data_IF_649043734517
#
_entry.id   IF_649043734517
#
_cell.length_a   1.000
_cell.length_b   1.000
_cell.length_c   1.000
_cell.angle_alpha   90.00
_cell.angle_beta   90.00
_cell.angle_gamma   90.00
#
_symmetry.space_group_name_H-M   'P 1'
#
loop_
_entity.id
_entity.type
_entity.pdbx_description
1 polymer ?
#
# COMPACT_ATOMS: atom_id res chain seq x y z
N UNK A 1 18.72 47.21 -54.10
CA UNK A 1 19.19 46.77 -55.59
C UNK A 1 19.30 44.92 -55.58
N UNK A 2 18.76 44.07 -56.62
CA UNK A 2 18.99 43.10 -56.93
C UNK A 2 18.61 41.78 -56.11
N UNK A 3 17.74 41.14 -56.58
CA UNK A 3 16.89 40.65 -57.74
C UNK A 3 16.91 39.14 -57.60
N UNK A 4 16.47 38.34 -57.34
CA UNK A 4 15.58 37.03 -57.06
C UNK A 4 16.38 36.24 -57.74
N UNK A 5 16.31 34.51 -57.76
CA UNK A 5 16.02 33.30 -57.93
C UNK A 5 15.68 31.99 -58.24
N UNK A 6 14.13 31.81 -58.19
CA UNK A 6 14.02 30.45 -58.08
C UNK A 6 14.47 29.42 -58.69
N UNK A 7 14.43 28.35 -58.30
CA UNK A 7 14.80 26.87 -58.38
C UNK A 7 14.11 25.91 -57.98
N UNK A 8 12.84 25.50 -59.02
CA UNK A 8 11.87 24.37 -58.15
C UNK A 8 12.63 23.06 -58.94
N UNK A 9 12.80 22.24 -57.77
CA UNK A 9 13.01 20.53 -58.33
C UNK A 9 11.99 20.03 -57.79
N UNK A 10 10.77 19.01 -58.24
CA UNK A 10 10.00 18.69 -58.48
C UNK A 10 11.23 17.28 -58.42
N UNK A 11 10.44 16.13 -57.48
CA UNK A 11 10.97 14.75 -56.54
C UNK A 11 9.80 13.97 -56.50
N UNK A 12 9.30 12.78 -57.58
CA UNK A 12 8.27 12.12 -57.60
C UNK A 12 8.45 10.88 -55.71
N UNK A 13 7.29 10.63 -54.91
CA UNK A 13 6.61 9.07 -55.01
C UNK A 13 7.47 8.56 -54.41
N UNK A 14 6.44 7.78 -53.25
CA UNK A 14 6.72 6.79 -52.92
C UNK A 14 5.97 6.76 -51.58
N UNK A 15 4.61 6.28 -51.24
CA UNK A 15 4.02 6.58 -49.85
C UNK A 15 4.17 5.17 -49.26
N UNK A 16 3.96 4.73 -48.17
CA UNK A 16 4.25 3.87 -47.98
C UNK A 16 2.38 2.56 -47.94
N UNK A 17 2.01 1.91 -48.62
CA UNK A 17 0.64 1.54 -48.87
C UNK A 17 0.18 1.07 -46.86
N UNK A 18 -1.13 1.25 -46.65
CA UNK A 18 -1.38 0.74 -45.09
C UNK A 18 -1.38 -0.98 -44.76
N UNK A 19 -1.21 -1.27 -43.91
CA UNK A 19 -0.73 -3.14 -43.15
C UNK A 19 -1.69 -3.33 -42.70
N UNK A 20 -3.04 -4.26 -43.64
CA UNK A 20 -4.33 -4.65 -43.09
C UNK A 20 -3.77 -5.49 -41.54
N UNK A 21 -4.76 -4.99 -40.65
CA UNK A 21 -4.83 -5.86 -39.58
C UNK A 21 -5.14 -7.51 -39.84
N UNK A 22 -4.61 -8.40 -39.69
CA UNK A 22 -5.01 -9.83 -39.82
C UNK A 22 -5.92 -10.37 -38.63
N UNK A 23 -6.69 -11.03 -39.24
CA UNK A 23 -7.83 -11.02 -38.68
C UNK A 23 -7.92 -12.49 -37.32
N UNK A 24 -7.61 -12.39 -35.92
CA UNK A 24 -7.57 -13.51 -34.74
C UNK A 24 -8.85 -14.32 -34.74
N UNK A 25 -8.27 -15.90 -35.28
CA UNK A 25 -9.41 -17.16 -35.43
C UNK A 25 -9.34 -16.98 -33.71
N UNK A 26 -10.47 -17.46 -33.14
CA UNK A 26 -11.14 -17.84 -32.10
C UNK A 26 -10.60 -19.14 -31.67
N UNK A 27 -9.90 -19.49 -30.78
CA UNK A 27 -9.94 -20.86 -29.94
C UNK A 27 -10.35 -21.10 -29.06
N UNK A 28 -11.22 -22.55 -29.43
CA UNK A 28 -12.06 -23.27 -28.92
C UNK A 28 -11.95 -23.64 -27.38
N UNK A 29 -12.78 -23.17 -26.51
CA UNK A 29 -13.14 -23.58 -25.24
C UNK A 29 -13.03 -24.95 -25.07
N UNK A 30 -12.57 -25.63 -24.22
CA UNK A 30 -12.91 -27.09 -24.22
C UNK A 30 -13.37 -26.90 -22.54
N UNK A 31 -14.44 -27.48 -22.83
CA UNK A 31 -15.69 -27.79 -21.49
C UNK A 31 -15.04 -28.78 -20.39
N UNK A 32 -14.27 -28.94 -19.11
CA UNK A 32 -14.27 -29.89 -18.36
C UNK A 32 -15.54 -30.28 -17.26
N UNK A 33 -16.09 -31.20 -17.68
CA UNK A 33 -17.15 -31.70 -16.89
C UNK A 33 -16.73 -32.44 -15.56
N UNK A 34 -16.98 -32.01 -14.66
CA UNK A 34 -16.83 -32.46 -13.10
C UNK A 34 -18.15 -33.22 -13.38
N UNK A 35 -17.50 -34.70 -12.10
CA UNK A 35 -18.64 -35.60 -12.42
C UNK A 35 -19.44 -35.33 -10.40
N UNK A 36 -20.63 -34.90 -10.05
CA UNK A 36 -21.14 -34.38 -9.07
C UNK A 36 -20.85 -36.44 -8.35
N UNK A 37 -20.41 -36.31 -7.37
CA UNK A 37 -20.59 -37.55 -6.25
C UNK A 37 -21.59 -37.00 -4.80
N UNK A 38 -22.83 -37.39 -4.88
CA UNK A 38 -23.40 -37.56 -3.78
C UNK A 38 -22.91 -38.44 -3.26
N UNK A 39 -22.92 -38.07 -1.32
CA UNK A 39 -22.76 -39.25 -0.69
C UNK A 39 -23.05 -38.83 0.70
N UNK A 40 -24.42 -38.57 1.21
CA UNK A 40 -24.68 -38.79 2.62
C UNK A 40 -24.70 -39.94 3.49
N UNK A 41 -23.61 -39.98 4.62
CA UNK A 41 -24.55 -40.99 5.90
C UNK A 41 -24.98 -39.97 6.90
N UNK A 42 -26.23 -40.39 7.36
CA UNK A 42 -27.03 -40.22 8.49
C UNK A 42 -26.13 -40.37 9.84
N UNK A 43 -26.23 -39.59 10.78
CA UNK A 43 -27.03 -39.79 12.13
C UNK A 43 -26.08 -40.87 13.07
N UNK A 44 -25.74 -40.85 14.06
CA UNK A 44 -26.28 -41.36 15.47
C UNK A 44 -25.90 -40.59 16.59
N UNK A 45 -27.14 -40.51 17.54
CA UNK A 45 -26.49 -39.27 18.53
C UNK A 45 -26.27 -40.45 19.89
N UNK A 46 -25.42 -40.09 21.15
CA UNK A 46 -25.42 -40.67 22.27
C UNK A 46 -25.05 -40.13 23.09
N UNK A 47 -26.63 -39.93 23.62
CA UNK A 47 -26.41 -38.94 25.41
C UNK A 47 -25.52 -39.58 26.53
N UNK A 48 -24.65 -38.89 27.09
CA UNK A 48 -24.36 -39.54 28.06
C UNK A 48 -24.47 -37.98 29.72
N UNK A 49 -25.47 -38.80 30.66
CA UNK A 49 -25.84 -38.07 31.81
C UNK A 49 -24.54 -37.48 32.59
N UNK A 50 -24.61 -36.23 33.43
CA UNK A 50 -23.44 -36.04 34.47
C UNK A 50 -23.63 -37.11 35.37
N UNK A 51 -22.80 -37.34 36.17
CA UNK A 51 -22.23 -37.62 37.64
C UNK A 51 -21.99 -36.89 38.38
N UNK A 52 -23.00 -36.26 39.81
CA UNK A 52 -22.54 -35.15 40.39
C UNK A 52 -21.51 -35.97 42.03
N UNK A 53 -20.69 -35.01 41.77
CA UNK A 53 -19.62 -34.82 42.98
C UNK A 53 -19.61 -33.91 44.01
N UNK A 54 -19.25 -34.78 45.38
CA UNK A 54 -20.01 -33.35 46.48
C UNK A 54 -18.90 -32.45 46.82
N UNK A 55 -19.32 -31.28 47.13
CA UNK A 55 -18.24 -30.36 47.57
C UNK A 55 -17.22 -30.04 48.41
N UNK A 56 -16.14 -30.24 48.18
CA UNK A 56 -15.35 -29.56 49.47
C UNK A 56 -15.26 -28.16 49.85
N UNK A 57 -15.55 -27.60 50.67
CA UNK A 57 -15.29 -26.42 51.68
C UNK A 57 -14.07 -26.32 51.72
N UNK A 58 -12.86 -25.24 51.04
CA UNK A 58 -11.84 -24.61 51.61
C UNK A 58 -11.99 -23.14 51.76
N UNK A 59 -11.22 -23.13 53.20
CA UNK A 59 -11.04 -21.63 53.79
C UNK A 59 -9.81 -21.32 53.20
N UNK A 60 -10.51 -20.30 52.33
CA UNK A 60 -9.58 -19.30 51.73
C UNK A 60 -8.59 -18.36 52.53
N UNK A 61 -7.33 -18.45 53.20
CA UNK A 61 -6.57 -17.61 53.66
C UNK A 61 -6.22 -16.21 52.77
N UNK A 62 -6.80 -14.90 53.09
CA UNK A 62 -6.38 -14.13 52.18
C UNK A 62 -5.30 -13.84 52.09
N UNK A 63 -4.48 -13.65 51.09
CA UNK A 63 -2.88 -13.14 50.74
C UNK A 63 -2.87 -12.03 50.04
N UNK A 64 -2.34 -11.01 50.24
CA UNK A 64 -2.40 -9.92 49.45
C UNK A 64 -1.84 -10.12 48.18
N UNK A 65 -2.40 -10.03 47.31
CA UNK A 65 -1.90 -9.87 45.54
C UNK A 65 -0.83 -8.72 45.44
N UNK A 66 0.52 -9.04 44.95
CA UNK A 66 0.82 -7.71 44.67
C UNK A 66 0.49 -7.19 43.38
N UNK A 67 0.34 -6.12 43.80
CA UNK A 67 -0.49 -5.11 42.16
C UNK A 67 0.06 -5.56 41.16
N UNK A 68 -0.18 -6.38 40.17
CA UNK A 68 0.21 -6.39 38.91
C UNK A 68 0.32 -5.38 37.95
N UNK A 69 1.49 -4.71 38.03
CA UNK A 69 1.79 -3.49 37.14
C UNK A 69 1.28 -4.16 35.55
N UNK A 70 0.28 -3.86 35.59
CA UNK A 70 -0.06 -3.58 33.79
C UNK A 70 0.43 -3.32 33.03
N UNK A 71 1.36 -3.81 32.20
CA UNK A 71 2.30 -3.27 31.22
C UNK A 71 1.55 -1.84 30.25
N UNK A 72 2.12 -0.74 30.78
CA UNK A 72 1.75 0.57 30.06
C UNK A 72 1.72 0.15 28.54
N UNK A 73 0.68 -0.84 27.93
CA UNK A 73 0.98 -0.61 26.23
C UNK A 73 1.02 0.71 25.78
N UNK A 74 2.09 0.92 25.27
CA UNK A 74 2.23 2.52 24.60
C UNK A 74 1.06 2.40 23.57
N UNK A 75 -0.09 3.32 23.68
CA UNK A 75 -0.79 2.99 22.72
C UNK A 75 -0.42 3.95 20.85
N UNK A 76 0.50 3.13 20.95
CA UNK A 76 1.62 3.90 19.83
C UNK A 76 0.92 4.07 18.54
N UNK A 77 0.41 3.32 17.79
CA UNK A 77 -0.26 2.85 16.81
C UNK A 77 -1.84 2.12 16.76
N UNK A 78 -2.88 2.64 17.21
CA UNK A 78 -4.36 1.40 17.25
C UNK A 78 -4.62 1.52 16.17
N UNK A 79 -4.19 1.81 14.61
CA UNK A 79 -4.73 1.17 13.58
C UNK A 79 -3.48 1.27 12.23
N UNK A 80 -2.62 0.67 13.26
CA UNK A 80 -1.17 -0.05 12.28
C UNK A 80 -2.16 -1.21 11.68
N UNK A 81 -1.55 -1.76 10.79
CA UNK A 81 -1.83 -3.19 9.92
C UNK A 81 -0.63 -3.95 10.99
N UNK A 82 -0.19 -4.52 9.52
CA UNK A 82 1.25 -5.15 9.62
C UNK A 82 2.21 -4.98 10.06
N UNK A 83 2.65 -3.70 9.55
CA UNK A 83 4.01 -3.10 10.04
C UNK A 83 3.39 -1.80 11.08
N UNK A 84 4.38 -2.05 12.35
CA UNK A 84 3.83 -1.23 13.60
C UNK A 84 5.24 -0.33 14.02
N UNK A 85 4.84 0.72 14.68
CA UNK A 85 6.00 1.38 15.15
C UNK A 85 6.48 0.42 16.41
N UNK A 86 7.84 1.00 16.34
CA UNK A 86 8.86 0.27 17.69
C UNK A 86 8.91 -1.47 17.44
N UNK A 87 8.65 -1.85 16.38
CA UNK A 87 8.71 -2.97 16.07
C UNK A 87 9.87 -2.71 15.08
N UNK A 88 11.12 -3.86 15.47
CA UNK A 88 12.09 -4.76 14.31
C UNK A 88 11.50 -6.02 13.69
N UNK A 89 11.74 -5.76 12.17
CA UNK A 89 11.27 -6.88 11.45
C UNK A 89 12.88 -7.68 11.13
N UNK A 90 12.56 -9.20 10.71
CA UNK A 90 13.39 -9.35 9.86
C UNK A 90 13.55 -9.87 8.47
N UNK A 91 14.54 -9.92 7.89
CA UNK A 91 14.08 -10.60 6.45
C UNK A 91 15.38 -10.68 5.58
N UNK A 92 15.20 -10.62 4.30
CA UNK A 92 16.48 -10.10 3.46
C UNK A 92 16.16 -8.90 2.90
N UNK A 93 17.36 -7.98 2.28
CA UNK A 93 17.26 -7.38 1.19
C UNK A 93 17.00 -8.17 0.33
N UNK A 94 16.71 -7.69 -1.26
CA UNK A 94 16.87 -8.54 -2.59
C UNK A 94 17.33 -6.65 -3.52
N UNK A 95 17.36 -7.30 -4.53
CA UNK A 95 17.85 -5.47 -5.67
C UNK A 95 17.07 -6.08 -6.82
N UNK A 96 16.29 -4.96 -7.05
CA UNK A 96 15.49 -5.07 -8.29
C UNK A 96 15.52 -3.72 -9.22
N UNK A 97 15.16 -3.70 -10.54
CA UNK A 97 15.04 -2.64 -11.46
C UNK A 97 14.10 -1.65 -11.00
N UNK A 98 14.07 -0.71 -10.17
CA UNK A 98 13.08 0.12 -9.90
C UNK A 98 12.65 1.03 -11.00
N UNK A 99 13.12 0.86 -12.22
CA UNK A 99 12.87 2.30 -13.28
C UNK A 99 12.99 3.58 -12.63
N UNK A 100 11.56 4.23 -13.23
CA UNK A 100 11.73 5.47 -12.91
C UNK A 100 10.98 5.92 -10.85
N UNK A 101 11.28 4.87 -10.70
CA UNK A 101 10.46 4.98 -9.35
C UNK A 101 9.01 4.65 -9.07
N UNK A 102 8.02 4.62 -10.16
CA UNK A 102 7.20 4.05 -10.08
C UNK A 102 6.52 2.43 -9.41
N UNK A 103 5.51 2.03 -8.87
CA UNK A 103 5.12 0.98 -8.41
C UNK A 103 3.69 0.77 -8.00
N UNK A 104 3.44 -0.52 -7.74
CA UNK A 104 2.32 -0.81 -7.30
C UNK A 104 1.09 0.60 -6.46
N UNK A 105 2.02 1.27 -5.49
CA UNK A 105 1.59 2.10 -4.85
C UNK A 105 0.90 3.17 -5.83
N UNK A 106 1.31 3.33 -7.03
CA UNK A 106 1.05 4.59 -8.40
C UNK A 106 1.22 5.78 -7.89
N UNK A 107 1.93 6.43 -7.09
CA UNK A 107 2.86 7.16 -6.94
C UNK A 107 2.88 8.40 -8.30
N UNK A 108 3.62 7.26 -9.13
CA UNK A 108 4.22 8.07 -10.45
C UNK A 108 5.93 7.92 -10.40
N UNK A 109 6.15 8.27 -11.38
CA UNK A 109 7.85 8.69 -11.70
C UNK A 109 8.22 9.31 -10.45
N UNK A 110 9.89 8.89 -9.79
CA UNK A 110 10.39 9.91 -8.25
C UNK A 110 11.64 10.02 -9.44
N UNK A 111 12.41 10.96 -8.43
CA UNK A 111 13.62 11.59 -8.73
C UNK A 111 14.43 10.89 -7.49
N UNK A 112 13.83 10.69 -6.85
CA UNK A 112 14.44 9.86 -5.34
C UNK A 112 14.04 8.56 -5.59
N UNK A 113 15.45 7.81 -5.55
CA UNK A 113 14.98 6.29 -5.87
C UNK A 113 15.76 5.60 -4.44
N UNK A 114 15.57 6.24 -3.28
CA UNK A 114 15.50 5.85 -1.80
C UNK A 114 14.17 4.73 -1.62
N UNK A 115 13.92 4.10 -2.75
CA UNK A 115 12.67 3.44 -2.65
C UNK A 115 12.74 1.93 -2.72
N UNK A 116 11.88 1.29 -1.82
CA UNK A 116 11.77 -0.50 -2.35
C UNK A 116 10.27 -0.74 -2.12
N UNK A 117 10.27 -2.32 -2.75
CA UNK A 117 8.90 -2.89 -3.20
C UNK A 117 9.13 -3.74 -1.51
N UNK A 118 7.64 -3.73 -0.82
CA UNK A 118 7.40 -4.44 0.54
C UNK A 118 7.09 -5.87 0.22
N UNK A 119 7.27 -6.71 0.55
CA UNK A 119 6.77 -8.28 0.04
C UNK A 119 5.50 -8.52 0.68
N UNK A 120 4.40 -9.26 -0.22
CA UNK A 120 3.05 -9.35 -0.27
C UNK A 120 2.47 -9.44 0.92
N UNK A 121 3.16 -9.89 1.97
CA UNK A 121 2.27 -9.64 3.24
C UNK A 121 2.00 -8.90 4.32
N UNK A 122 3.17 -7.81 4.05
CA UNK A 122 3.73 -6.63 4.97
C UNK A 122 3.13 -5.99 4.18
N UNK A 123 3.20 -5.82 2.96
CA UNK A 123 2.24 -4.14 1.84
C UNK A 123 1.00 -4.51 2.23
N UNK A 124 0.19 -5.58 2.07
CA UNK A 124 -0.85 -5.72 3.53
C UNK A 124 -2.19 -4.71 2.50
N UNK A 125 -2.29 -5.06 1.20
CA UNK A 125 -3.37 -4.33 0.27
C UNK A 125 -2.94 -2.81 0.35
N UNK A 126 -2.01 -2.10 0.01
CA UNK A 126 -1.25 -0.97 0.08
C UNK A 126 -1.14 -0.17 1.12
N UNK A 127 -1.50 -0.96 2.57
CA UNK A 127 -1.45 -0.05 3.97
C UNK A 127 -0.03 0.37 4.11
N UNK A 128 1.23 -0.39 3.33
CA UNK A 128 2.26 0.15 3.20
C UNK A 128 3.34 0.97 2.66
N UNK A 129 1.90 1.54 1.58
CA UNK A 129 2.36 2.61 0.17
C UNK A 129 2.76 3.93 1.51
N UNK A 130 3.66 4.47 0.99
CA UNK A 130 4.43 5.75 1.21
C UNK A 130 5.22 5.64 2.40
N UNK A 131 4.57 4.22 3.19
CA UNK A 131 5.40 4.14 4.53
C UNK A 131 7.59 4.40 4.75
N UNK A 132 7.60 5.30 5.33
CA UNK A 132 8.99 5.23 5.62
C UNK A 132 10.23 4.52 6.18
N UNK A 133 10.77 3.58 6.19
CA UNK A 133 11.24 2.37 6.82
C UNK A 133 13.05 2.57 6.91
N UNK A 134 13.70 2.43 7.96
CA UNK A 134 14.94 2.06 7.89
C UNK A 134 15.15 1.01 7.98
N UNK A 135 16.43 0.51 7.48
CA UNK A 135 16.81 -0.66 6.72
C UNK A 135 18.02 -0.67 7.34
N UNK A 136 18.55 -1.76 8.02
CA UNK A 136 20.03 -1.83 8.43
C UNK A 136 20.36 -3.36 7.99
N UNK A 137 21.73 -3.21 7.84
CA UNK A 137 22.79 -4.51 6.86
C UNK A 137 23.40 -5.06 8.22
N UNK A 138 23.98 -6.37 8.39
CA UNK A 138 25.23 -7.16 9.53
C UNK A 138 25.94 -6.13 9.70
N UNK A 139 26.49 -5.80 8.29
CA UNK A 139 27.90 -4.23 8.25
C UNK A 139 27.46 -3.30 9.13
N UNK A 140 26.44 -2.89 9.81
CA UNK A 140 26.08 -1.66 10.08
C UNK A 140 25.41 -0.49 9.00
N UNK A 141 25.86 -1.02 7.93
CA UNK A 141 25.64 0.14 7.02
C UNK A 141 23.63 0.45 7.45
N UNK A 142 23.35 1.52 6.79
CA UNK A 142 22.21 1.63 6.95
C UNK A 142 21.44 2.88 5.64
N UNK A 143 20.42 2.78 5.32
CA UNK A 143 19.52 3.80 4.76
C UNK A 143 17.95 3.23 4.42
N UNK A 144 17.58 4.77 5.01
CA UNK A 144 16.07 4.76 4.98
C UNK A 144 15.66 4.80 3.37
N UNK A 145 14.56 4.23 3.56
CA UNK A 145 13.29 4.07 1.96
C UNK A 145 11.94 4.55 2.39
N UNK A 146 11.67 5.10 1.14
CA UNK A 146 9.91 5.18 1.41
C UNK A 146 9.71 3.31 0.41
N UNK A 147 8.46 3.43 0.51
CA UNK A 147 7.27 2.09 0.21
C UNK A 147 6.96 2.69 -1.51
N UNK A 148 6.92 2.14 -2.26
CA UNK A 148 6.31 2.80 -3.39
C UNK A 148 5.68 1.26 -4.25
N UNK A 149 6.27 0.32 -3.78
CA UNK A 149 5.63 -1.33 -4.60
C UNK A 149 5.68 -2.15 -3.75
N UNK A 150 5.80 -2.92 -4.38
CA UNK A 150 5.21 -4.49 -3.93
C UNK A 150 5.70 -5.49 -4.28
N UNK A 151 6.10 -6.04 -3.78
CA UNK A 151 6.89 -7.75 -4.21
C UNK A 151 6.87 -9.04 -4.22
N UNK A 152 5.74 -9.43 -5.00
CA UNK A 152 4.71 -10.97 -5.00
C UNK A 152 5.79 -11.51 -4.67
N UNK A 153 4.53 -12.66 -4.22
CA UNK A 153 4.85 -14.21 -3.95
C UNK A 153 6.27 -14.22 -5.15
N UNK A 154 7.38 -14.90 -4.41
CA UNK A 154 7.26 -15.51 -3.51
C UNK A 154 8.48 -14.95 -2.59
N UNK A 155 8.11 -13.46 -2.64
CA UNK A 155 9.27 -12.36 -1.37
C UNK A 155 8.71 -12.57 -0.36
N UNK A 156 9.35 -13.45 0.61
CA UNK A 156 9.09 -13.83 1.93
C UNK A 156 8.62 -12.82 2.93
N UNK A 157 7.62 -12.78 4.50
CA UNK A 157 7.31 -11.65 5.67
C UNK A 157 8.76 -10.83 5.77
N UNK A 158 8.76 -10.32 5.92
CA UNK A 158 9.72 -9.46 6.02
C UNK A 158 10.74 -8.72 5.67
N UNK A 159 10.96 -9.67 4.04
CA UNK A 159 11.78 -8.82 3.07
C UNK A 159 11.63 -7.40 2.38
N UNK A 160 12.63 -6.76 1.92
CA UNK A 160 12.44 -5.73 1.37
C UNK A 160 13.41 -5.85 -0.15
N UNK A 161 12.52 -5.56 -1.15
CA UNK A 161 13.18 -5.58 -2.41
C UNK A 161 13.68 -3.80 -2.87
N UNK A 162 14.83 -3.90 -2.85
CA UNK A 162 15.37 -2.17 -3.10
C UNK A 162 16.11 -1.50 -4.06
N UNK A 163 15.51 -0.51 -4.49
CA UNK A 163 16.16 -0.25 -5.82
C UNK A 163 17.84 0.01 -5.17
N UNK A 164 18.45 -0.13 -6.39
CA UNK A 164 19.78 -0.20 -6.93
C UNK A 164 20.54 0.73 -6.07
N UNK A 165 20.11 1.73 -5.94
CA UNK A 165 20.57 2.92 -5.22
C UNK A 165 20.33 3.12 -4.09
N UNK A 166 19.18 2.33 -3.46
CA UNK A 166 19.13 2.22 -1.78
C UNK A 166 20.25 0.86 -1.54
N UNK A 167 20.01 -0.49 -2.03
CA UNK A 167 20.74 -1.76 -1.80
C UNK A 167 22.01 -1.23 -1.93
N UNK A 168 22.81 -0.20 -3.10
CA UNK A 168 24.35 0.12 -2.72
C UNK A 168 24.86 0.74 -1.69
N UNK A 169 23.44 1.85 -0.54
CA UNK A 169 24.21 1.85 0.65
C UNK A 169 24.17 1.06 1.57
N UNK A 170 23.93 -0.17 1.60
CA UNK A 170 24.17 -1.39 1.88
C UNK A 170 25.08 -2.61 2.34
N UNK A 171 25.14 -2.98 1.13
CA UNK A 171 26.12 -3.89 -0.12
C UNK A 171 26.68 -3.70 -1.48
N UNK A 172 27.31 -4.18 -1.81
CA UNK A 172 27.01 -4.14 -3.23
C UNK A 172 26.52 -4.62 -3.62
N UNK A 173 26.15 -3.86 -4.74
CA UNK A 173 24.84 -4.74 -5.54
C UNK A 173 25.06 -5.82 -6.25
N UNK A 174 25.78 -6.15 -6.51
CA UNK A 174 26.51 -7.97 -7.10
C UNK A 174 26.18 -8.50 -6.13
N UNK A 175 25.72 -8.80 -4.93
CA UNK A 175 25.41 -9.43 -3.88
C UNK A 175 24.02 -9.94 -4.30
N UNK A 176 23.32 -9.28 -4.67
CA UNK A 176 21.91 -9.74 -5.22
C UNK A 176 21.28 -10.05 -3.76
N UNK A 177 21.61 -10.02 -2.68
CA UNK A 177 20.73 -10.54 -1.26
C UNK A 177 22.17 -10.44 -0.07
N UNK A 178 20.93 -9.80 0.62
CA UNK A 178 21.65 -9.75 2.16
C UNK A 178 20.39 -9.46 3.50
N UNK A 179 21.07 -10.29 4.74
CA UNK A 179 20.05 -10.35 5.85
C UNK A 179 20.22 -8.82 6.69
N UNK A 180 19.15 -8.62 6.19
CA UNK A 180 18.89 -7.25 6.74
C UNK A 180 17.62 -7.24 8.06
N UNK A 181 17.67 -5.75 9.01
CA UNK A 181 16.47 -6.05 9.85
C UNK A 181 16.21 -4.74 9.44
N UNK A 182 15.02 -4.21 9.81
CA UNK A 182 14.47 -3.01 9.39
C UNK A 182 12.54 -2.57 10.59
N UNK A 183 13.01 -0.81 10.87
CA UNK A 183 11.58 -0.65 11.10
C UNK A 183 11.02 0.47 10.55
N UNK A 184 9.70 0.96 10.82
CA UNK A 184 8.89 1.77 10.78
C UNK A 184 9.44 3.17 11.24
N UNK A 185 9.76 4.04 10.44
CA UNK A 185 10.14 5.70 10.57
C UNK A 185 9.00 6.27 10.69
N UNK A 186 8.86 8.18 11.60
CA UNK A 186 7.90 8.91 10.85
C UNK A 186 9.29 10.11 10.85
N UNK A 187 9.27 10.14 9.61
CA UNK A 187 10.78 10.91 9.37
C UNK A 187 10.15 12.16 9.68
N UNK A 188 11.57 13.28 10.06
CA UNK A 188 11.61 14.73 9.74
C UNK A 188 10.84 14.99 7.98
N UNK A 189 10.09 16.29 7.67
CA UNK A 189 9.51 16.39 6.36
C UNK A 189 9.17 17.71 6.51
N UNK A 190 9.58 19.05 5.81
CA UNK A 190 8.75 19.97 4.77
C UNK A 190 7.41 19.72 4.37
N UNK A 191 7.59 18.16 3.78
CA UNK A 191 6.38 18.11 3.00
C UNK A 191 5.21 18.31 3.87
N UNK A 192 4.55 18.65 2.27
CA UNK A 192 2.71 18.59 2.88
C UNK A 192 1.83 17.34 2.05
N UNK A 193 1.43 17.26 2.68
CA UNK A 193 -0.01 15.78 2.00
C UNK A 193 -0.44 16.07 0.94
N UNK A 194 -0.05 15.67 -0.01
CA UNK A 194 -1.14 15.90 -1.45
C UNK A 194 -2.14 15.16 -1.86
N UNK A 195 -3.01 15.53 -2.60
CA UNK A 195 -4.29 14.26 -3.04
C UNK A 195 -4.49 14.48 -4.28
N UNK A 196 -4.26 13.27 -5.48
CA UNK A 196 -4.96 13.20 -6.46
C UNK A 196 -6.08 12.01 -6.91
N UNK A 197 -6.86 12.36 -7.23
CA UNK A 197 -7.87 11.57 -7.64
C UNK A 197 -7.95 11.01 -8.93
N UNK A 198 -8.02 9.67 -9.45
CA UNK A 198 -7.26 8.96 -9.94
C UNK A 198 -8.15 9.00 -11.67
N UNK A 199 -7.37 9.17 -12.84
CA UNK A 199 -8.45 8.69 -14.44
C UNK A 199 -9.48 8.05 -14.08
N UNK A 200 -10.36 9.10 -14.85
CA UNK A 200 -11.96 8.67 -15.00
C UNK A 200 -12.49 9.00 -13.21
N UNK A 201 -12.03 9.37 -12.40
CA UNK A 201 -12.90 10.20 -11.71
C UNK A 201 -13.90 11.10 -11.76
N UNK A 202 -15.31 11.18 -11.70
CA UNK A 202 -16.39 12.37 -11.61
C UNK A 202 -16.87 12.53 -10.42
N UNK A 203 -18.54 13.43 -10.41
CA UNK A 203 -19.39 13.20 -8.95
C UNK A 203 -20.26 11.92 -8.91
N UNK A 204 -19.74 11.00 -10.22
CA UNK A 204 -20.43 9.46 -9.80
C UNK A 204 -19.71 8.53 -9.61
N UNK A 205 -18.67 8.73 -9.07
CA UNK A 205 -17.55 7.70 -9.34
C UNK A 205 -16.13 8.54 -8.29
N UNK A 206 -15.29 8.19 -7.93
CA UNK A 206 -13.69 8.13 -7.60
C UNK A 206 -13.17 7.79 -6.78
N UNK A 207 -11.63 7.50 -7.62
CA UNK A 207 -11.05 7.32 -6.23
C UNK A 207 -9.53 8.36 -6.00
N UNK A 208 -9.50 8.06 -4.95
CA UNK A 208 -8.81 9.19 -3.69
C UNK A 208 -7.38 8.41 -3.52
N UNK A 209 -5.94 9.40 -3.44
CA UNK A 209 -5.10 8.82 -3.09
C UNK A 209 -4.34 10.36 -2.08
N UNK A 210 -3.68 9.65 -1.48
CA UNK A 210 -3.15 10.63 -0.38
C UNK A 210 -1.22 9.96 -0.54
N UNK A 211 -0.78 11.14 -1.04
CA UNK A 211 0.50 11.49 -1.43
C UNK A 211 1.58 12.13 0.13
N UNK A 212 2.67 11.77 -0.08
CA UNK A 212 3.75 12.71 0.64
C UNK A 212 3.19 12.72 1.80
N UNK A 213 2.84 11.88 2.47
CA UNK A 213 2.36 11.35 4.21
C UNK A 213 3.24 10.84 4.94
N UNK A 214 3.78 11.71 6.35
CA UNK A 214 4.99 11.26 6.68
C UNK A 214 4.51 9.75 7.68
N UNK A 215 3.80 10.04 7.87
CA UNK A 215 2.79 8.67 8.52
C UNK A 215 2.14 7.64 7.74
N UNK A 216 2.11 6.34 8.24
CA UNK A 216 1.19 5.67 6.92
C UNK A 216 -0.59 5.82 6.77
N UNK A 217 -0.98 6.21 6.42
CA UNK A 217 -2.35 6.34 6.16
C UNK A 217 -2.96 5.25 6.56
N UNK A 218 -3.84 5.12 7.70
CA UNK A 218 -4.81 4.13 8.13
C UNK A 218 -6.42 4.05 7.46
N UNK A 219 -7.17 5.63 7.61
CA UNK A 219 -8.25 5.40 6.94
C UNK A 219 -8.33 7.20 5.89
N UNK A 220 -9.29 6.73 5.14
CA UNK A 220 -9.61 7.95 4.20
C UNK A 220 -11.03 8.50 4.43
N UNK A 221 -11.58 8.94 4.60
CA UNK A 221 -13.22 9.66 4.42
C UNK A 221 -13.21 10.70 3.36
N UNK A 222 -14.82 10.65 3.08
CA UNK A 222 -15.32 12.06 2.76
C UNK A 222 -16.42 12.04 3.37
N UNK A 223 -16.72 13.65 3.24
CA UNK A 223 -17.96 14.22 3.73
C UNK A 223 -19.02 13.91 2.49
N UNK A 224 -20.49 13.55 3.42
CA UNK A 224 -21.03 14.02 2.72
C UNK A 224 -22.31 13.96 3.31
N UNK A 225 -23.37 13.90 3.03
CA UNK A 225 -24.73 14.79 3.62
C UNK A 225 -25.24 14.29 4.99
N UNK A 226 -24.99 12.51 4.88
CA UNK A 226 -25.21 12.04 6.45
C UNK A 226 -24.13 12.05 7.36
N UNK A 227 -22.59 12.73 7.29
CA UNK A 227 -21.38 12.88 7.81
C UNK A 227 -20.47 11.87 6.62
N UNK A 228 -19.51 11.63 7.46
CA UNK A 228 -18.14 11.08 7.60
C UNK A 228 -18.40 9.93 6.79
N UNK A 229 -17.68 9.39 5.55
CA UNK A 229 -18.13 8.36 5.33
C UNK A 229 -16.41 7.53 4.79
N UNK A 230 -16.49 6.26 5.57
CA UNK A 230 -15.40 5.72 4.99
C UNK A 230 -15.30 5.33 3.44
N UNK A 231 -14.11 5.14 2.98
CA UNK A 231 -14.00 4.79 1.38
C UNK A 231 -12.72 3.20 1.64
N UNK A 232 -13.27 2.49 0.57
CA UNK A 232 -12.63 1.17 1.02
C UNK A 232 -11.14 1.27 0.37
N UNK A 233 -10.54 0.91 0.41
CA UNK A 233 -8.55 1.19 -0.26
C UNK A 233 -8.70 -0.12 -0.92
N UNK A 234 -7.64 0.11 -2.06
CA UNK A 234 -7.51 -1.06 -3.44
C UNK A 234 -6.09 -1.10 -2.71
N UNK A 235 -5.62 -2.40 -3.37
CA UNK A 235 -4.01 -2.71 -4.10
C UNK A 235 -3.37 -1.85 -4.37
N UNK A 236 -3.60 -1.06 -5.40
CA UNK A 236 -3.58 -0.02 -6.07
C UNK A 236 -3.06 1.59 -5.36
N UNK A 237 -3.25 1.55 -3.56
CA UNK A 237 -3.13 2.38 -2.85
C UNK A 237 -4.56 3.83 -3.24
N UNK A 238 -5.36 3.48 -3.74
CA UNK A 238 -6.48 4.38 -3.80
C UNK A 238 -8.19 4.21 -3.01
N UNK A 239 -8.83 4.77 -2.71
CA UNK A 239 -9.62 4.45 -1.50
C UNK A 239 -10.76 4.98 -2.28
N UNK A 240 -12.22 4.12 -2.51
CA UNK A 240 -13.25 3.98 -3.71
C UNK A 240 -14.23 4.40 -3.25
N UNK A 241 -14.84 5.68 -3.42
CA UNK A 241 -16.33 6.20 -3.46
C UNK A 241 -16.82 5.65 -4.60
N UNK A 242 -17.41 4.49 -4.66
CA UNK A 242 -17.99 3.37 -6.16
C UNK A 242 -19.13 4.55 -6.69
N UNK A 243 -20.21 4.81 -5.85
CA UNK A 243 -20.93 5.66 -6.56
C UNK A 243 -21.21 7.35 -6.08
N UNK A 244 -19.90 7.62 -5.90
CA UNK A 244 -19.58 8.84 -6.29
C UNK A 244 -19.65 9.85 -4.96
N UNK A 245 -20.27 9.31 -3.61
CA UNK A 245 -20.84 9.78 -2.72
C UNK A 245 -19.64 10.95 -1.98
N UNK A 246 -19.65 12.04 -1.68
CA UNK A 246 -18.74 12.65 -1.05
C UNK A 246 -17.59 13.16 -2.23
N UNK A 247 -17.53 12.54 -3.32
CA UNK A 247 -16.41 12.95 -4.47
C UNK A 247 -17.08 14.71 -4.85
N UNK A 248 -15.18 15.33 -4.19
CA UNK A 248 -15.33 16.36 -4.92
C UNK A 248 -15.70 17.47 -3.05
N UNK A 249 -16.02 16.74 -2.46
CA UNK A 249 -16.36 17.36 -0.97
C UNK A 249 -14.70 17.60 -0.57
N UNK A 250 -14.99 17.75 1.44
CA UNK A 250 -14.02 17.51 2.62
C UNK A 250 -13.51 16.03 2.32
N UNK A 251 -12.53 15.84 2.33
CA UNK A 251 -11.87 14.04 2.76
C UNK A 251 -11.28 14.75 3.95
N UNK A 252 -11.22 13.59 4.73
CA UNK A 252 -10.35 13.29 5.94
C UNK A 252 -9.63 12.27 5.64
N UNK A 253 -8.35 12.34 6.30
CA UNK A 253 -7.34 11.33 6.31
C UNK A 253 -6.69 11.22 7.62
N UNK A 254 -6.74 9.99 8.08
CA UNK A 254 -6.32 9.43 9.25
C UNK A 254 -5.05 8.97 9.08
N UNK A 255 -3.96 8.55 10.05
CA UNK A 255 -2.82 8.08 10.25
C UNK A 255 -3.14 6.94 10.67
N UNK A 256 -2.06 6.02 11.03
CA UNK A 256 -1.57 4.83 12.21
C UNK A 256 -1.93 4.98 13.27
N UNK A 257 -1.88 6.55 13.63
CA UNK A 257 -1.68 6.72 15.42
C UNK A 257 -3.10 7.14 15.25
N UNK A 258 -3.96 7.10 14.84
CA UNK A 258 -5.23 8.12 14.71
C UNK A 258 -5.27 9.26 14.79
N UNK A 259 -4.31 9.93 14.21
CA UNK A 259 -4.34 11.42 13.88
C UNK A 259 -5.29 11.83 13.04
N UNK A 260 -6.35 12.47 12.66
CA UNK A 260 -6.81 13.19 11.63
C UNK A 260 -6.85 14.79 11.24
N UNK A 261 -6.84 14.32 9.95
CA UNK A 261 -6.32 15.54 9.24
C UNK A 261 -8.14 15.79 8.36
N UNK A 262 -8.48 16.98 8.54
CA UNK A 262 -9.04 17.72 7.23
C UNK A 262 -8.41 18.36 6.31
N UNK A 263 -8.95 17.90 4.78
CA UNK A 263 -8.21 18.87 3.72
C UNK A 263 -9.80 19.31 3.32
N UNK A 264 -9.74 20.32 2.80
CA UNK A 264 -11.14 20.95 1.96
C UNK A 264 -10.39 21.39 0.40
N UNK A 265 -11.47 22.10 -0.28
CA UNK A 265 -11.33 23.19 -1.30
C UNK A 265 -10.14 22.30 -2.66
N UNK A 266 -10.08 20.73 -2.43
CA UNK A 266 -9.52 19.87 -3.49
C UNK A 266 -10.37 19.73 -4.44
N UNK A 267 -10.08 20.38 -5.80
CA UNK A 267 -10.71 20.27 -7.20
C UNK A 267 -10.69 18.78 -7.74
N UNK A 268 -12.04 18.32 -8.22
CA UNK A 268 -12.22 16.99 -8.72
C UNK A 268 -11.40 17.12 -10.11
N UNK A 269 -10.43 17.27 -10.05
CA UNK A 269 -9.44 16.81 -11.18
C UNK A 269 -8.74 16.00 -10.94
N UNK A 270 -9.10 14.79 -12.38
CA UNK A 270 -8.26 13.07 -12.28
C UNK A 270 -7.06 13.84 -12.96
N UNK A 271 -6.45 12.96 -12.26
CA UNK A 271 -4.43 12.68 -12.33
C UNK A 271 -3.87 14.16 -11.87
N UNK A 272 -4.64 14.88 -11.52
CA UNK A 272 -3.45 16.09 -10.95
C UNK A 272 -2.92 16.18 -9.44
N UNK A 273 -1.85 16.23 -9.11
CA UNK A 273 -1.41 16.09 -7.56
C UNK A 273 -2.05 17.39 -7.03
N UNK A 274 -3.09 17.58 -6.33
CA UNK A 274 -3.18 18.98 -5.58
C UNK A 274 -2.47 18.74 -4.15
N UNK A 275 -1.19 20.17 -3.92
CA UNK A 275 -0.76 20.25 -2.50
C UNK A 275 -2.15 20.60 -1.42
N UNK A 276 -1.72 19.81 -0.40
CA UNK A 276 -2.60 20.72 0.92
C UNK A 276 -1.73 21.36 2.15
N UNK A 277 -2.24 21.92 2.88
CA UNK A 277 -1.66 22.65 4.12
C UNK A 277 -1.14 21.55 4.88
N UNK A 278 -1.21 20.94 5.69
CA UNK A 278 -1.38 20.06 6.08
C UNK A 278 -0.34 18.66 6.28
N UNK A 279 0.17 18.25 7.44
CA UNK A 279 1.18 16.93 7.82
C UNK A 279 1.00 16.13 9.11
N UNK A 280 0.78 14.91 9.10
CA UNK A 280 0.84 14.43 10.28
C UNK A 280 2.08 14.82 11.28
N UNK A 281 1.39 14.92 12.24
CA UNK A 281 2.83 15.30 13.42
C UNK A 281 3.97 14.03 13.07
N UNK A 282 5.35 14.10 13.72
CA UNK A 282 6.04 13.34 13.87
C UNK A 282 5.96 12.36 14.98
N UNK A 283 6.53 11.10 15.04
CA UNK A 283 5.77 10.38 16.17
C UNK A 283 7.21 9.57 16.58
#
# INVERSE_FOLDING_TARGET
VSTAMLAALAGCGGGPSPVEPAAATPSATTQVTVPSSTGSPTAAAAASTPAAQPAATSTATSQPSPASSSPTTSAAAPLAGRIRPKVTYRGDATVYDAGDGDGACLYGASRDLMIAAMNHTDYESAKACGAHVLVRAANGASVTVRITNECPLPCAPGQLDLSPEAFAKLADPSRGRIPITWRLLSPSTSDTISIRYKTGSTKWWCAIQAIDHRNPVALLEVRTSAGWQRLPRTDYNYFVSARGSGCGGAIRVTDIYGQRLVVNGIALRPDVVQLTQVQFPKR
#
